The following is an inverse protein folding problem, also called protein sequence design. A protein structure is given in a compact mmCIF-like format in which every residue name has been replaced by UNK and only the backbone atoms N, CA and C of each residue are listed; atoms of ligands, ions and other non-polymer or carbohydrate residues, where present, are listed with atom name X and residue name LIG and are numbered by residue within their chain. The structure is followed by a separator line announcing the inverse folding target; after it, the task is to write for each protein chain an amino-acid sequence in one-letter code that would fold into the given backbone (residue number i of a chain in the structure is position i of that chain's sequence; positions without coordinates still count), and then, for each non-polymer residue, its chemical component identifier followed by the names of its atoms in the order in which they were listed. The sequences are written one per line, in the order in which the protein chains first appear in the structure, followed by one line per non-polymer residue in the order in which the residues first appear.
data_IF_135458594140
#
_entry.id   IF_135458594140
#
_cell.length_a   1.000
_cell.length_b   1.000
_cell.length_c   1.000
_cell.angle_alpha   90.00
_cell.angle_beta   90.00
_cell.angle_gamma   90.00
#
_symmetry.space_group_name_H-M   'P 1'
#
loop_
_entity.id
_entity.type
_entity.pdbx_description
1 polymer ?
#
# COMPACT_ATOMS: atom_id res chain seq x y z
N UNK A 1 9.09 19.11 17.03
CA UNK A 1 8.90 18.03 15.86
C UNK A 1 8.21 16.35 16.42
N UNK A 2 7.36 16.33 16.02
CA UNK A 2 6.78 14.51 16.67
C UNK A 2 7.65 13.63 15.50
N UNK A 3 7.90 12.39 16.05
CA UNK A 3 8.30 11.33 15.05
C UNK A 3 7.27 11.00 14.27
N UNK A 4 6.00 11.41 14.24
CA UNK A 4 5.56 11.47 13.48
C UNK A 4 5.22 12.59 12.16
N UNK A 5 5.27 13.32 12.79
CA UNK A 5 5.46 14.46 11.74
C UNK A 5 7.02 14.74 10.72
N UNK A 6 7.73 13.62 11.91
CA UNK A 6 9.21 14.04 10.39
C UNK A 6 9.01 12.93 9.17
N UNK A 7 8.53 12.08 10.07
CA UNK A 7 8.40 10.44 9.03
C UNK A 7 7.49 10.79 7.91
N UNK A 8 6.14 11.66 7.87
CA UNK A 8 4.93 12.10 7.03
C UNK A 8 6.13 13.64 6.36
N UNK A 9 6.90 14.25 6.64
CA UNK A 9 7.67 15.10 6.09
C UNK A 9 8.64 14.40 5.08
N UNK A 10 9.24 13.71 5.56
CA UNK A 10 10.05 12.33 4.92
C UNK A 10 9.55 12.08 3.42
N UNK A 11 8.20 11.12 3.96
CA UNK A 11 7.23 10.59 2.43
C UNK A 11 6.69 11.77 1.83
N UNK A 12 6.59 13.31 2.11
CA UNK A 12 6.51 14.20 1.21
C UNK A 12 7.16 14.85 0.44
N UNK A 13 8.90 14.47 0.63
CA UNK A 13 9.72 15.03 0.03
C UNK A 13 10.54 13.98 -0.67
N UNK A 14 10.64 12.20 -0.58
CA UNK A 14 10.65 11.47 -1.11
C UNK A 14 9.98 10.74 -2.07
N UNK A 15 8.47 11.04 -1.63
CA UNK A 15 7.45 10.32 -2.13
C UNK A 15 7.69 8.62 -2.68
N UNK A 16 8.41 8.02 -1.49
CA UNK A 16 8.21 7.00 -0.88
C UNK A 16 7.13 6.32 -0.02
N UNK A 17 6.79 4.80 -0.02
CA UNK A 17 6.23 4.41 1.18
C UNK A 17 4.83 5.37 1.28
N UNK A 18 4.01 5.64 0.52
CA UNK A 18 2.99 6.76 0.46
C UNK A 18 1.93 5.84 1.10
N UNK A 19 1.62 4.72 0.35
CA UNK A 19 0.49 3.74 1.05
C UNK A 19 0.63 3.49 2.65
N UNK A 20 1.75 2.75 2.65
CA UNK A 20 2.30 2.49 4.06
C UNK A 20 1.64 3.67 5.15
N UNK A 21 2.30 4.71 4.67
CA UNK A 21 1.97 5.77 6.02
C UNK A 21 0.55 6.12 5.75
N UNK A 22 -0.41 6.11 5.09
CA UNK A 22 -1.66 6.59 4.91
C UNK A 22 -2.59 5.54 5.86
N UNK A 23 -1.65 4.12 5.36
CA UNK A 23 -2.55 3.10 6.40
C UNK A 23 -2.38 2.92 8.04
N UNK A 24 -1.40 3.59 8.66
CA UNK A 24 -0.57 3.46 9.39
C UNK A 24 -1.07 4.88 10.35
N UNK A 25 -1.50 5.99 9.42
CA UNK A 25 -1.82 7.03 10.00
C UNK A 25 -3.76 7.13 10.44
N UNK A 26 -4.14 6.45 9.00
CA UNK A 26 -5.89 5.96 9.40
C UNK A 26 -6.00 4.84 10.37
N UNK A 27 -4.81 4.18 10.82
CA UNK A 27 -5.20 2.88 11.64
C UNK A 27 -4.75 3.67 13.15
N UNK A 28 -4.02 4.57 13.40
CA UNK A 28 -4.20 5.78 14.36
C UNK A 28 -5.54 6.75 14.89
N UNK A 29 -5.65 7.18 13.38
CA UNK A 29 -7.09 7.76 13.57
C UNK A 29 -7.92 7.05 14.34
N UNK A 30 -8.35 5.63 13.74
CA UNK A 30 -9.57 5.17 14.15
C UNK A 30 -9.54 4.42 15.67
N UNK A 31 -8.13 4.38 15.84
CA UNK A 31 -7.89 3.90 17.56
C UNK A 31 -8.06 5.08 18.31
N UNK A 32 -7.71 6.36 17.91
CA UNK A 32 -7.73 7.43 18.68
C UNK A 32 -9.26 7.48 18.87
N UNK A 33 -10.22 7.35 17.97
CA UNK A 33 -11.55 7.71 17.65
C UNK A 33 -12.33 6.85 18.59
N UNK A 34 -11.82 5.76 18.52
CA UNK A 34 -12.50 4.43 19.65
C UNK A 34 -11.97 4.89 20.99
N UNK A 35 -10.80 5.11 20.91
CA UNK A 35 -10.54 6.02 22.74
C UNK A 35 -11.27 6.89 23.43
N UNK A 36 -11.52 7.73 22.41
CA UNK A 36 -12.70 9.07 22.79
C UNK A 36 -13.81 8.57 23.18
N UNK A 37 -14.51 7.45 21.91
CA UNK A 37 -15.80 7.30 21.98
C UNK A 37 -16.19 6.21 23.22
N UNK A 38 -15.37 5.27 23.65
CA UNK A 38 -15.05 4.21 24.71
C UNK A 38 -15.20 5.14 25.93
N UNK A 39 -16.01 5.76 26.15
CA UNK A 39 -15.92 6.37 28.29
C UNK A 39 -16.73 5.40 29.14
N UNK A 40 -14.99 5.78 29.81
CA UNK A 40 -15.05 4.82 30.88
C UNK A 40 -14.13 3.38 30.68
N UNK A 41 -13.78 2.99 29.64
CA UNK A 41 -13.09 2.01 29.58
C UNK A 41 -11.44 2.14 29.04
N UNK A 42 -10.88 3.36 28.57
CA UNK A 42 -10.18 4.04 28.88
C UNK A 42 -9.65 5.23 28.91
N UNK A 43 -8.79 6.26 30.04
CA UNK A 43 -8.56 7.01 30.12
C UNK A 43 -7.83 7.79 29.20
N UNK A 44 -8.32 8.89 28.62
CA UNK A 44 -7.51 9.43 27.41
C UNK A 44 -6.68 10.34 28.50
N UNK A 45 -5.03 9.98 28.74
CA UNK A 45 -4.28 10.78 29.86
C UNK A 45 -4.10 12.48 29.15
N UNK A 46 -4.60 13.33 29.89
CA UNK A 46 -4.44 14.93 29.30
C UNK A 46 -5.69 15.42 28.70
N UNK A 47 -5.29 16.71 28.30
CA UNK A 47 -5.95 17.48 27.86
C UNK A 47 -6.78 17.20 26.36
N UNK A 48 -8.58 16.97 26.85
CA UNK A 48 -9.07 16.97 25.93
C UNK A 48 -8.60 17.57 24.19
N UNK A 49 -8.57 18.99 24.26
CA UNK A 49 -7.85 19.50 23.36
C UNK A 49 -6.79 19.60 22.06
N UNK A 50 -5.95 18.70 23.43
CA UNK A 50 -4.96 18.25 22.99
C UNK A 50 -4.69 17.31 22.19
N UNK A 51 -5.87 16.12 22.37
CA UNK A 51 -6.18 15.32 21.76
C UNK A 51 -7.13 15.36 20.20
N UNK A 52 -7.70 16.28 20.26
CA UNK A 52 -8.95 16.65 19.39
C UNK A 52 -7.94 17.28 18.12
N UNK A 53 -6.60 18.16 18.68
CA UNK A 53 -5.51 18.92 18.09
C UNK A 53 -4.57 17.62 17.42
N UNK A 54 -4.04 16.63 17.94
CA UNK A 54 -3.51 15.75 17.40
C UNK A 54 -4.31 15.32 16.78
N UNK A 55 -5.78 14.66 16.28
CA UNK A 55 -6.55 14.04 15.30
C UNK A 55 -6.46 14.89 14.23
N UNK A 56 -6.89 16.22 14.95
CA UNK A 56 -6.60 17.37 13.53
C UNK A 56 -5.44 17.62 12.74
N UNK A 57 -4.59 17.17 13.02
CA UNK A 57 -2.75 17.12 12.46
C UNK A 57 -3.26 15.88 12.04
N UNK A 58 -3.55 14.48 12.19
CA UNK A 58 -3.59 13.22 11.29
C UNK A 58 -4.19 13.78 10.46
N UNK A 59 -5.30 14.17 10.40
CA UNK A 59 -6.17 14.46 9.21
C UNK A 59 -5.72 15.81 8.22
N UNK A 60 -4.97 16.25 9.13
CA UNK A 60 -4.01 17.00 8.05
C UNK A 60 -3.07 16.44 7.09
N UNK A 61 -2.08 15.19 7.61
CA UNK A 61 -1.07 14.93 7.11
C UNK A 61 -1.43 13.91 5.99
N UNK A 62 -2.81 13.17 6.27
CA UNK A 62 -3.86 12.27 5.18
C UNK A 62 -4.16 13.38 4.35
N UNK A 63 -4.50 14.71 4.50
CA UNK A 63 -4.75 15.46 3.09
C UNK A 63 -3.69 15.24 2.42
N UNK A 64 -2.52 16.00 2.76
CA UNK A 64 -1.33 16.29 2.15
C UNK A 64 -0.76 15.08 1.41
N UNK A 65 -1.13 13.52 2.10
CA UNK A 65 -0.36 12.48 1.40
C UNK A 65 -1.12 12.21 0.21
N UNK A 66 -2.16 12.49 0.20
CA UNK A 66 -3.81 12.26 -0.97
C UNK A 66 -3.51 13.32 -2.17
N UNK A 67 -2.95 14.47 -2.09
CA UNK A 67 -2.52 15.40 -2.88
C UNK A 67 -1.45 15.15 -3.72
N UNK A 68 -0.06 14.36 -3.18
CA UNK A 68 0.63 13.70 -3.98
C UNK A 68 1.04 13.76 -5.06
N UNK A 69 0.96 14.19 -5.88
CA UNK A 69 1.46 13.95 -7.52
C UNK A 69 2.45 13.67 -7.74
N UNK A 70 3.09 12.14 -8.26
CA UNK A 70 4.06 11.86 -8.17
C UNK A 70 4.38 12.20 -10.15
N UNK A 71 5.91 13.73 -9.55
CA UNK A 71 6.03 13.91 -10.70
C UNK A 71 6.85 12.92 -11.57
N UNK A 72 6.71 13.11 -12.84
CA UNK A 72 7.27 12.04 -14.00
C UNK A 72 8.36 13.02 -13.89
N UNK A 73 10.01 12.62 -13.54
CA UNK A 73 11.41 13.06 -13.90
C UNK A 73 11.28 13.37 -15.49
N UNK A 74 11.42 14.20 -15.81
CA UNK A 74 12.07 14.76 -17.53
C UNK A 74 13.36 13.54 -17.81
N UNK A 75 12.87 12.74 -17.76
CA UNK A 75 13.79 11.21 -18.35
C UNK A 75 13.35 11.25 -19.93
N UNK A 76 15.04 11.40 -20.83
CA UNK A 76 14.66 11.41 -22.17
C UNK A 76 15.88 9.69 -22.55
N UNK A 77 16.00 8.95 -21.66
CA UNK A 77 16.39 7.72 -21.11
C UNK A 77 15.64 6.40 -21.56
N UNK A 78 16.33 5.49 -21.70
CA UNK A 78 15.40 4.60 -21.91
C UNK A 78 14.57 3.77 -20.74
N UNK A 79 12.93 3.67 -20.51
CA UNK A 79 11.99 3.29 -20.02
C UNK A 79 11.67 2.28 -19.59
N UNK A 80 11.30 1.48 -18.70
CA UNK A 80 10.17 0.76 -18.45
C UNK A 80 9.88 -0.24 -19.48
N UNK A 81 8.80 0.65 -20.08
CA UNK A 81 8.40 0.14 -21.59
C UNK A 81 8.93 -0.15 -22.97
N UNK A 82 10.38 0.48 -22.52
CA UNK A 82 11.15 -0.13 -23.45
C UNK A 82 11.87 -0.93 -23.65
N UNK A 83 11.86 -1.69 -22.47
CA UNK A 83 12.66 -3.33 -21.87
C UNK A 83 11.90 -4.35 -22.84
N UNK A 84 12.44 -5.74 -23.47
CA UNK A 84 11.74 -6.60 -23.87
C UNK A 84 11.17 -7.40 -22.80
N UNK A 85 9.45 -7.84 -23.56
CA UNK A 85 8.20 -7.93 -22.24
C UNK A 85 8.60 -9.02 -21.44
N UNK A 86 9.75 -10.34 -22.15
CA UNK A 86 10.25 -11.19 -20.62
C UNK A 86 11.15 -10.00 -19.59
N UNK A 87 11.89 -9.50 -19.53
CA UNK A 87 12.55 -8.59 -18.56
C UNK A 87 11.61 -7.30 -17.55
N UNK A 88 10.41 -7.00 -18.57
CA UNK A 88 9.44 -6.34 -18.08
C UNK A 88 8.73 -7.33 -17.16
N UNK A 89 8.20 -8.63 -17.52
CA UNK A 89 7.63 -9.89 -16.39
C UNK A 89 8.54 -9.81 -15.28
N UNK A 90 9.75 -10.04 -15.31
CA UNK A 90 10.77 -10.46 -14.55
C UNK A 90 10.46 -9.51 -13.55
N UNK A 91 10.87 -8.35 -13.75
CA UNK A 91 10.62 -7.14 -13.14
C UNK A 91 9.16 -7.86 -12.31
N UNK A 92 8.01 -7.14 -12.95
CA UNK A 92 7.25 -7.44 -12.25
C UNK A 92 7.01 -8.71 -11.08
N UNK A 93 7.44 -10.04 -11.46
CA UNK A 93 7.49 -10.85 -10.68
C UNK A 93 7.98 -10.93 -9.25
N UNK A 94 9.49 -9.67 -8.81
CA UNK A 94 9.85 -9.39 -8.28
C UNK A 94 9.01 -8.86 -7.25
N UNK A 95 8.13 -7.87 -7.62
CA UNK A 95 6.86 -7.54 -6.78
C UNK A 95 6.19 -8.08 -5.72
N UNK A 96 6.90 -7.33 -4.17
CA UNK A 96 6.32 -7.90 -3.40
C UNK A 96 4.56 -7.82 -2.54
N UNK A 97 3.71 -6.82 -3.51
CA UNK A 97 2.33 -6.53 -3.49
C UNK A 97 1.95 -6.16 -4.54
N UNK A 98 0.29 -7.34 -4.79
CA UNK A 98 -0.15 -7.35 -5.40
C UNK A 98 -1.02 -6.23 -6.25
N UNK A 99 -1.05 -4.99 -5.01
CA UNK A 99 -1.50 -3.68 -5.26
C UNK A 99 -0.86 -3.26 -6.76
N UNK A 100 0.76 -3.20 -6.16
CA UNK A 100 1.21 -2.49 -7.24
C UNK A 100 1.39 -3.38 -8.56
N UNK A 101 1.34 -4.75 -8.53
CA UNK A 101 1.26 -5.23 -9.79
C UNK A 101 -0.26 -4.58 -10.65
N UNK A 102 -1.44 -4.67 -9.54
CA UNK A 102 -2.47 -4.01 -10.38
C UNK A 102 -2.30 -2.77 -10.66
N UNK A 103 -1.55 -1.33 -10.33
CA UNK A 103 -1.31 0.12 -10.33
C UNK A 103 -0.39 0.24 -11.56
N UNK A 104 0.36 -0.86 -11.45
CA UNK A 104 1.17 -1.22 -12.80
C UNK A 104 0.80 -1.79 -14.58
N UNK A 105 -0.47 -2.38 -13.76
CA UNK A 105 -1.12 -2.87 -15.46
C UNK A 105 -2.06 -1.49 -15.53
N UNK A 106 -2.23 -0.62 -14.56
CA UNK A 106 -3.40 0.15 -15.24
C UNK A 106 -2.71 1.46 -16.02
N UNK A 107 -1.18 1.35 -15.75
CA UNK A 107 -0.46 2.15 -16.51
C UNK A 107 -0.78 2.40 -18.12
N UNK A 108 -0.48 1.38 -18.86
CA UNK A 108 -0.47 0.93 -20.49
C UNK A 108 -1.07 -0.27 -20.84
N UNK A 109 -1.62 -0.64 -21.75
CA UNK A 109 -2.64 -1.97 -22.31
C UNK A 109 -1.52 -2.82 -22.41
N UNK A 110 -0.05 -2.48 -22.90
CA UNK A 110 1.14 -3.88 -22.75
C UNK A 110 1.38 -4.44 -21.11
N UNK A 111 1.06 -3.58 -20.08
CA UNK A 111 1.54 -3.60 -18.99
C UNK A 111 0.27 -4.89 -18.25
N UNK A 112 -0.83 -3.82 -19.05
CA UNK A 112 -2.37 -4.65 -18.33
C UNK A 112 -1.94 -6.35 -18.38
N UNK A 113 -1.86 -6.55 -19.95
CA UNK A 113 -1.33 -7.73 -20.35
C UNK A 113 -0.49 -8.89 -19.54
N UNK A 114 0.34 -8.20 -19.34
CA UNK A 114 1.76 -8.97 -18.15
C UNK A 114 1.01 -8.72 -17.11
N UNK A 115 0.08 -7.74 -16.29
CA UNK A 115 0.00 -7.99 -15.49
C UNK A 115 -1.38 -9.17 -15.06
N UNK A 116 -1.86 -9.56 -16.16
CA UNK A 116 -3.22 -10.65 -16.00
C UNK A 116 -2.23 -12.03 -16.35
N UNK A 117 -1.00 -12.14 -16.66
CA UNK A 117 0.25 -13.28 -16.19
C UNK A 117 -0.48 -14.06 -14.65
N UNK A 118 -1.00 -15.48 -15.34
CA UNK A 118 -0.88 -16.53 -14.07
C UNK A 118 0.20 -16.80 -13.13
N UNK A 119 1.24 -17.00 -13.88
CA UNK A 119 2.70 -17.39 -13.27
C UNK A 119 3.18 -15.89 -12.20
N UNK A 120 2.96 -14.96 -12.56
CA UNK A 120 2.85 -13.61 -11.50
C UNK A 120 2.27 -14.13 -10.62
N UNK A 121 0.85 -14.30 -10.80
CA UNK A 121 0.31 -14.40 -9.46
C UNK A 121 0.42 -15.44 -8.77
N UNK A 122 0.80 -16.41 -9.03
CA UNK A 122 0.85 -18.00 -8.32
C UNK A 122 2.37 -17.27 -8.24
N UNK A 123 3.46 -17.16 -8.23
CA UNK A 123 4.83 -17.21 -7.66
C UNK A 123 4.43 -15.91 -6.79
N UNK A 124 3.57 -14.39 -6.89
CA UNK A 124 2.96 -14.14 -5.54
C UNK A 124 2.53 -14.73 -4.49
N UNK A 125 2.03 -15.10 -4.66
CA UNK A 125 0.86 -16.42 -3.46
C UNK A 125 1.74 -17.08 -2.74
N UNK A 126 2.97 -17.77 -3.60
CA UNK A 126 4.14 -18.62 -2.93
C UNK A 126 4.88 -17.82 -1.90
N UNK A 127 5.25 -16.14 -2.35
CA UNK A 127 6.12 -15.67 -1.99
C UNK A 127 5.18 -15.40 -0.20
N UNK A 128 4.18 -15.08 -0.49
CA UNK A 128 3.20 -14.71 0.50
C UNK A 128 2.72 -15.69 2.01
N UNK A 129 2.74 -17.16 1.17
CA UNK A 129 1.49 -17.85 1.51
C UNK A 129 2.83 -19.19 1.70
N UNK A 130 2.85 -20.25 2.73
CA UNK A 130 3.31 -21.63 2.26
C UNK A 130 2.37 -22.54 1.71
N UNK A 131 2.91 -23.55 1.12
CA UNK A 131 1.77 -24.31 0.46
C UNK A 131 0.64 -24.71 1.19
N UNK A 132 0.95 -25.13 2.37
CA UNK A 132 -0.14 -25.69 3.45
C UNK A 132 -1.60 -24.50 3.71
N UNK A 133 -0.67 -23.32 3.49
CA UNK A 133 -2.25 -22.33 3.98
C UNK A 133 -2.83 -22.05 2.35
N UNK A 134 -2.03 -22.41 1.12
CA UNK A 134 -2.24 -22.17 -0.11
C UNK A 134 -3.51 -23.18 0.12
N UNK A 135 -3.46 -24.62 0.09
CA UNK A 135 -3.64 -26.14 -0.05
C UNK A 135 -5.26 -25.91 0.91
N UNK A 136 -5.05 -24.88 1.91
CA UNK A 136 -5.98 -24.75 3.16
C UNK A 136 -7.22 -23.85 2.58
N UNK A 137 -7.26 -23.46 1.16
CA UNK A 137 -7.74 -22.38 0.72
C UNK A 137 -8.29 -22.63 -0.82
N UNK A 138 -7.25 -23.16 -1.00
CA UNK A 138 -8.24 -23.73 -2.28
C UNK A 138 -9.33 -25.06 -2.46
N UNK A 139 -10.40 -24.33 -2.49
CA UNK A 139 -11.87 -24.94 -3.17
C UNK A 139 -11.85 -25.41 -3.38
N UNK A 140 -11.69 -26.90 -3.18
CA UNK A 140 -11.87 -28.10 -4.09
C UNK A 140 -12.94 -28.17 -4.82
N UNK A 141 -12.52 -27.19 -6.44
CA UNK A 141 -14.22 -27.97 -6.67
C UNK A 141 -14.79 -29.23 -6.72
N UNK A 142 -16.11 -29.66 -6.00
CA UNK A 142 -16.97 -30.91 -5.75
C UNK A 142 -16.49 -31.98 -6.53
N UNK A 143 -15.62 -31.60 -7.84
CA UNK A 143 -15.09 -32.59 -8.64
C UNK A 143 -13.33 -32.88 -8.68
N UNK A 144 -12.82 -32.36 -7.22
CA UNK A 144 -11.30 -32.64 -6.91
C UNK A 144 -10.10 -31.57 -8.23
N UNK A 145 -10.86 -30.58 -8.76
CA UNK A 145 -9.90 -30.55 -10.11
C UNK A 145 -9.53 -28.88 -9.30
N UNK A 146 -8.04 -28.59 -9.68
CA UNK A 146 -8.09 -26.92 -9.92
C UNK A 146 -7.71 -26.57 -10.90
#
# INVERSE_FOLDING_TARGET
MNILEKVVQKVLEDQQNIRLIKELLQTLYMSLCTLVQSVGKSVLVGNINMWVYRMEMILHWQQQLNNIQITKPDFKGLTFTDLPLCLQLDIMQRLSDGRDIVSLGQVTPSLQVLSEDRLLWKKLCHYHFTDRQIRKRLILSDKGHL
#
